data_IF_996328877669
#
_entry.id   IF_996328877669
#
_cell.length_a   1.000
_cell.length_b   1.000
_cell.length_c   1.000
_cell.angle_alpha   90.00
_cell.angle_beta   90.00
_cell.angle_gamma   90.00
#
_symmetry.space_group_name_H-M   'P 1'
#
loop_
_entity.id
_entity.type
_entity.pdbx_description
1 polymer ?
#
# COMPACT_ATOMS: atom_id res chain seq x y z
N UNK A 1 -14.43 -9.99 -14.96
CA UNK A 1 -13.54 -10.69 -15.40
C UNK A 1 -12.49 -10.85 -14.52
N UNK A 2 -11.71 -12.04 -14.01
CA UNK A 2 -10.77 -12.13 -12.90
C UNK A 2 -9.87 -11.28 -13.98
N UNK A 3 -8.75 -10.40 -13.76
CA UNK A 3 -7.45 -10.83 -13.85
C UNK A 3 -6.24 -10.98 -13.56
N UNK A 4 -5.87 -12.22 -14.45
CA UNK A 4 -4.86 -12.75 -13.69
C UNK A 4 -3.67 -12.31 -13.46
N UNK A 5 -2.78 -13.19 -12.62
CA UNK A 5 -1.37 -12.69 -12.45
C UNK A 5 -0.49 -12.21 -13.38
N UNK A 6 -0.43 -12.90 -14.53
CA UNK A 6 -0.11 -12.68 -15.38
C UNK A 6 0.21 -11.34 -16.27
N UNK A 7 -1.19 -11.22 -16.35
CA UNK A 7 -1.49 -9.58 -16.96
C UNK A 7 -1.62 -8.38 -16.25
N UNK A 8 -1.69 -8.73 -14.57
CA UNK A 8 -1.31 -7.94 -13.66
C UNK A 8 0.35 -7.40 -13.95
N UNK A 9 1.20 -8.37 -14.06
CA UNK A 9 2.98 -8.07 -14.51
C UNK A 9 2.64 -7.58 -15.66
N UNK A 10 1.75 -7.75 -16.95
CA UNK A 10 1.37 -6.89 -17.93
C UNK A 10 1.65 -5.51 -17.52
N UNK A 11 0.40 -5.28 -16.79
CA UNK A 11 -0.11 -3.57 -16.60
C UNK A 11 1.35 -2.84 -16.11
N UNK A 12 2.02 -3.52 -15.29
CA UNK A 12 3.06 -3.13 -14.25
C UNK A 12 4.04 -2.67 -15.44
N UNK A 13 4.62 -3.81 -16.64
CA UNK A 13 5.46 -3.10 -17.60
C UNK A 13 5.10 -1.82 -18.48
N UNK A 14 3.66 -2.11 -18.67
CA UNK A 14 2.58 -0.95 -19.57
C UNK A 14 3.17 0.60 -18.45
N UNK A 15 2.61 0.17 -17.27
CA UNK A 15 2.99 1.13 -16.32
C UNK A 15 4.07 1.91 -16.27
N UNK A 16 5.67 1.02 -16.42
CA UNK A 16 6.77 1.58 -16.38
C UNK A 16 6.84 2.79 -17.79
N UNK A 17 6.47 2.12 -18.78
CA UNK A 17 6.10 3.24 -20.17
C UNK A 17 5.57 4.36 -19.85
N UNK A 18 4.32 4.06 -19.21
CA UNK A 18 4.03 5.75 -19.02
C UNK A 18 4.41 6.60 -17.94
N UNK A 19 5.03 5.77 -16.99
CA UNK A 19 5.75 6.69 -16.43
C UNK A 19 6.85 7.60 -16.45
N UNK A 20 7.74 7.11 -17.59
CA UNK A 20 8.93 7.65 -18.51
C UNK A 20 7.89 8.98 -19.13
N UNK A 21 7.13 8.82 -19.64
CA UNK A 21 6.15 9.79 -20.39
C UNK A 21 5.47 10.92 -19.80
N UNK A 22 5.69 10.55 -18.02
CA UNK A 22 4.46 11.43 -17.25
C UNK A 22 4.93 12.22 -16.28
N UNK A 23 5.90 13.20 -16.86
CA UNK A 23 6.59 13.79 -15.27
C UNK A 23 6.05 14.41 -14.03
N UNK A 24 4.56 14.95 -14.23
CA UNK A 24 3.42 15.25 -13.52
C UNK A 24 3.66 14.39 -12.70
N UNK A 25 2.88 12.77 -13.05
CA UNK A 25 2.87 11.83 -12.20
C UNK A 25 3.65 11.63 -11.78
N UNK A 26 4.76 11.25 -11.95
CA UNK A 26 6.34 11.46 -11.42
C UNK A 26 6.34 12.14 -9.82
N UNK A 27 6.21 13.59 -10.35
CA UNK A 27 6.69 13.95 -9.11
C UNK A 27 4.98 14.48 -8.08
N UNK A 28 4.00 13.54 -8.84
CA UNK A 28 3.03 13.16 -7.63
C UNK A 28 3.07 12.12 -6.76
N UNK A 29 3.78 11.16 -7.31
CA UNK A 29 4.15 10.04 -6.86
C UNK A 29 5.48 9.84 -5.41
N UNK A 30 6.42 10.99 -5.85
CA UNK A 30 7.79 11.55 -5.26
C UNK A 30 6.92 11.94 -4.32
N UNK A 31 5.94 12.99 -3.95
CA UNK A 31 4.89 13.59 -2.75
C UNK A 31 4.88 11.77 -1.99
N UNK A 32 4.02 11.23 -2.65
CA UNK A 32 3.71 9.81 -1.79
C UNK A 32 4.69 9.34 -1.04
N UNK A 33 5.69 8.97 -2.01
CA UNK A 33 6.89 8.50 -1.45
C UNK A 33 7.55 9.32 -0.13
N UNK A 34 7.38 10.48 -0.41
CA UNK A 34 8.68 11.06 0.48
C UNK A 34 7.34 10.87 1.97
N UNK A 35 6.00 11.07 1.97
CA UNK A 35 5.02 10.85 2.91
C UNK A 35 5.48 9.57 3.45
N UNK A 36 5.63 8.02 2.54
CA UNK A 36 5.80 7.13 3.38
C UNK A 36 7.12 6.92 4.29
N UNK A 37 8.46 7.64 3.38
CA UNK A 37 9.89 7.70 3.79
C UNK A 37 10.11 8.31 5.34
N UNK A 38 8.79 9.21 5.36
CA UNK A 38 8.90 10.19 6.46
C UNK A 38 8.68 9.65 7.24
N UNK A 39 8.06 7.79 7.88
CA UNK A 39 7.38 7.25 8.39
C UNK A 39 8.28 6.00 8.67
N UNK A 40 9.65 5.78 8.02
CA UNK A 40 10.52 5.00 8.04
C UNK A 40 11.24 5.23 9.47
N UNK A 41 11.47 4.96 10.26
CA UNK A 41 12.67 5.39 11.07
C UNK A 41 14.20 4.53 10.93
N UNK A 42 15.06 5.31 10.34
CA UNK A 42 15.73 5.15 10.04
C UNK A 42 17.16 4.28 10.95
N UNK A 43 17.05 5.56 12.26
CA UNK A 43 17.78 4.38 13.85
C UNK A 43 17.42 2.82 13.60
N UNK A 44 15.99 2.53 13.49
CA UNK A 44 15.82 1.11 14.04
C UNK A 44 16.48 -0.12 13.03
N UNK A 45 17.15 -0.90 13.59
CA UNK A 45 18.23 -1.81 12.93
C UNK A 45 17.16 -2.77 12.32
N UNK A 46 17.66 -3.25 10.89
CA UNK A 46 16.87 -4.85 10.47
C UNK A 46 16.55 -3.95 8.93
N UNK A 47 15.95 -4.25 7.81
CA UNK A 47 15.88 -4.71 6.65
C UNK A 47 14.56 -3.68 6.41
N UNK A 48 14.73 -2.47 5.61
CA UNK A 48 13.32 -1.93 5.10
C UNK A 48 12.67 -2.43 4.02
N UNK A 49 11.69 -2.90 3.78
CA UNK A 49 11.58 -3.98 2.66
C UNK A 49 10.47 -3.06 1.88
N UNK A 50 9.66 -3.20 0.62
CA UNK A 50 8.86 -2.53 -0.26
C UNK A 50 8.08 -4.11 -0.70
N UNK A 51 6.86 -4.71 -0.05
CA UNK A 51 5.97 -5.47 -1.00
C UNK A 51 5.15 -4.63 -1.97
N UNK A 52 5.04 -6.17 -3.31
CA UNK A 52 4.70 -5.08 -4.14
C UNK A 52 4.70 -3.94 -4.70
N UNK A 53 6.53 -3.88 -5.12
CA UNK A 53 7.09 -2.82 -5.54
C UNK A 53 6.54 -2.31 -6.94
N UNK A 54 6.12 -2.68 -7.68
CA UNK A 54 5.59 -2.93 -8.89
C UNK A 54 6.87 -2.42 -10.14
N UNK A 55 7.16 -0.99 -10.02
CA UNK A 55 8.51 0.10 -10.52
C UNK A 55 9.43 0.00 -9.95
N UNK A 56 9.60 -0.33 -8.56
CA UNK A 56 10.63 0.23 -7.97
C UNK A 56 10.98 1.37 -7.39
N UNK A 57 10.14 2.30 -7.54
CA UNK A 57 10.23 3.67 -7.70
C UNK A 57 10.78 4.66 -6.17
N UNK A 58 10.18 3.75 -5.07
CA UNK A 58 10.47 3.75 -3.73
C UNK A 58 11.87 4.32 -3.31
N UNK A 59 12.78 3.41 -4.12
CA UNK A 59 14.14 3.71 -3.95
C UNK A 59 14.68 5.02 -4.39
N UNK A 60 13.70 5.99 -4.78
CA UNK A 60 14.10 7.77 -5.03
C UNK A 60 13.96 8.36 -3.55
N UNK A 61 13.63 7.65 -2.74
CA UNK A 61 13.12 8.31 -1.67
C UNK A 61 13.80 6.99 -0.28
N UNK A 62 14.12 5.79 -0.32
CA UNK A 62 14.72 5.24 0.26
C UNK A 62 15.59 3.88 -0.34
N UNK A 63 16.69 4.88 -0.72
CA UNK A 63 17.87 4.23 -1.35
C UNK A 63 18.14 2.40 -1.17
N UNK A 64 18.47 2.35 0.34
CA UNK A 64 18.63 1.00 0.56
C UNK A 64 17.24 0.01 1.02
N UNK A 65 16.21 0.40 0.52
CA UNK A 65 14.81 -0.48 0.63
C UNK A 65 15.25 -1.44 -0.44
N UNK A 66 14.84 -2.77 0.28
CA UNK A 66 14.36 -4.12 -0.41
C UNK A 66 13.42 -4.05 -1.30
N UNK A 67 13.12 -4.17 -2.50
CA UNK A 67 12.13 -4.03 -3.57
C UNK A 67 11.68 -5.29 -3.88
N UNK A 68 10.60 -5.74 -3.64
CA UNK A 68 9.93 -7.34 -3.86
C UNK A 68 8.81 -7.14 -4.67
N UNK A 69 8.37 -8.27 -5.45
CA UNK A 69 7.20 -7.90 -6.43
C UNK A 69 6.86 -10.01 -6.53
N UNK A 70 5.68 -10.30 -7.10
CA UNK A 70 5.42 -11.41 -7.29
C UNK A 70 5.97 -12.03 -8.14
N UNK A 71 6.67 -11.17 -9.24
CA UNK A 71 7.17 -11.40 -10.47
C UNK A 71 8.61 -10.96 -10.87
N UNK A 72 9.59 -12.00 -11.33
CA UNK A 72 11.24 -11.26 -10.83
C UNK A 72 11.15 -10.70 -12.34
N UNK A 73 11.21 -9.26 -11.83
CA UNK A 73 11.63 -7.73 -12.81
C UNK A 73 13.05 -7.63 -12.46
N UNK A 74 13.42 -6.78 -13.66
CA UNK A 74 14.70 -6.90 -13.77
C UNK A 74 15.40 -5.64 -12.68
N UNK A 75 14.39 -4.44 -12.45
CA UNK A 75 14.36 -3.58 -11.60
C UNK A 75 14.48 -3.82 -9.91
N UNK A 76 14.05 -5.15 -9.58
CA UNK A 76 13.35 -5.42 -8.48
C UNK A 76 14.41 -6.15 -7.76
N UNK A 77 14.65 -6.29 -6.65
CA UNK A 77 16.03 -7.34 -5.70
C UNK A 77 15.32 -8.34 -5.40
N UNK A 78 14.21 -8.92 -5.14
CA UNK A 78 13.85 -10.12 -4.77
C UNK A 78 12.50 -10.36 -5.70
N UNK A 79 12.17 -11.65 -5.59
CA UNK A 79 10.89 -11.98 -5.27
C UNK A 79 10.06 -12.43 -4.09
N UNK A 80 8.98 -12.39 -3.66
CA UNK A 80 8.09 -12.24 -2.22
C UNK A 80 6.72 -12.61 -2.31
N UNK A 81 6.10 -13.07 -1.73
CA UNK A 81 4.86 -13.21 -1.52
C UNK A 81 4.07 -12.61 -0.15
N UNK A 82 3.74 -11.52 0.48
CA UNK A 82 3.01 -11.18 1.62
C UNK A 82 2.25 -12.61 2.52
N UNK A 83 1.94 -13.32 1.99
CA UNK A 83 1.71 -14.63 2.56
C UNK A 83 3.02 -15.90 2.75
N UNK A 84 3.80 -15.66 2.20
CA UNK A 84 4.94 -16.67 2.22
C UNK A 84 6.25 -15.64 2.48
N UNK A 85 6.69 -14.85 2.97
CA UNK A 85 8.14 -14.00 3.35
C UNK A 85 9.15 -14.87 3.76
N UNK A 86 10.01 -14.55 2.62
CA UNK A 86 11.71 -15.37 2.71
C UNK A 86 12.81 -14.85 4.11
N UNK A 87 11.73 -13.72 4.71
CA UNK A 87 13.17 -13.28 5.55
C UNK A 87 12.98 -13.92 6.60
N UNK A 88 14.24 -13.79 7.71
CA UNK A 88 14.23 -14.40 8.90
C UNK A 88 13.26 -13.76 9.55
N UNK A 89 12.97 -14.58 11.11
CA UNK A 89 11.94 -13.63 12.21
C UNK A 89 13.49 -12.74 12.94
N UNK A 90 12.02 -11.27 12.36
CA UNK A 90 12.55 -10.15 13.14
C UNK A 90 14.11 -9.49 12.98
N UNK A 91 14.05 -9.96 11.34
CA UNK A 91 15.11 -9.45 10.12
C UNK A 91 14.61 -8.05 10.12
N UNK A 92 13.33 -7.62 9.84
CA UNK A 92 12.97 -7.05 9.28
C UNK A 92 12.40 -5.45 9.93
N UNK A 93 12.78 -4.14 10.11
CA UNK A 93 12.43 -3.18 10.52
C UNK A 93 10.86 -2.27 10.25
N UNK A 94 10.76 -2.03 8.72
CA UNK A 94 9.54 -2.08 8.02
C UNK A 94 9.74 -2.56 6.94
N UNK A 95 8.19 -2.77 7.17
CA UNK A 95 7.44 -3.33 5.80
C UNK A 95 6.90 -2.11 4.88
N UNK A 96 6.71 -1.94 3.78
CA UNK A 96 6.35 -0.80 2.84
C UNK A 96 4.95 -1.43 1.88
N UNK A 97 4.00 -1.42 2.33
CA UNK A 97 2.90 -1.48 1.26
C UNK A 97 2.29 -0.53 0.26
N UNK A 98 2.65 -0.06 -0.96
CA UNK A 98 2.38 1.21 -1.25
C UNK A 98 1.41 0.60 -2.52
N UNK A 99 -0.13 0.71 -2.42
CA UNK A 99 -1.10 0.36 -3.35
C UNK A 99 -1.31 -1.15 -3.61
N UNK A 100 -0.93 -2.05 -2.24
CA UNK A 100 -1.09 -3.36 -2.26
C UNK A 100 -1.25 -3.71 -1.08
N UNK A 101 -2.17 -3.19 0.01
CA UNK A 101 -3.37 -3.73 0.95
C UNK A 101 -4.13 -4.65 0.51
N UNK A 102 -4.41 -3.50 -0.76
CA UNK A 102 -6.48 -3.59 -1.66
C UNK A 102 -6.41 -5.35 -2.33
N UNK A 103 -4.91 -5.28 -2.36
CA UNK A 103 -4.85 -6.62 -3.13
C UNK A 103 -4.58 -7.77 -2.39
N UNK A 104 -4.85 -7.69 -0.73
CA UNK A 104 -4.49 -8.72 0.17
C UNK A 104 -6.01 -9.34 0.15
N UNK A 105 -6.17 -10.79 -0.26
CA UNK A 105 -7.62 -11.60 -0.21
C UNK A 105 -7.69 -11.96 1.48
N UNK A 106 -6.62 -12.35 2.01
CA UNK A 106 -6.19 -12.72 3.26
C UNK A 106 -5.42 -12.04 4.04
N UNK A 107 -6.14 -10.70 4.62
CA UNK A 107 -5.31 -9.85 5.09
C UNK A 107 -4.69 -9.95 6.54
N UNK A 108 -5.05 -11.13 7.28
CA UNK A 108 -4.68 -11.71 8.96
C UNK A 108 -3.44 -12.59 8.72
N UNK A 109 -3.57 -13.70 7.61
CA UNK A 109 -2.55 -14.52 7.04
C UNK A 109 -1.37 -13.39 6.61
N UNK A 110 -1.75 -12.52 6.13
CA UNK A 110 -0.59 -11.79 5.71
C UNK A 110 0.23 -11.32 6.81
N UNK A 111 -0.56 -10.31 7.76
CA UNK A 111 -0.24 -9.39 9.29
C UNK A 111 0.69 -10.88 10.13
N UNK A 112 -0.01 -12.13 9.81
CA UNK A 112 1.18 -13.03 10.76
C UNK A 112 2.17 -13.24 10.30
N UNK A 113 2.27 -13.38 9.07
CA UNK A 113 4.12 -13.62 8.18
C UNK A 113 4.79 -12.50 8.37
N UNK A 114 3.93 -10.90 8.32
CA UNK A 114 4.57 -9.49 9.02
C UNK A 114 5.03 -9.57 10.20
N UNK A 115 4.08 -9.83 11.24
CA UNK A 115 4.58 -9.90 12.52
C UNK A 115 6.00 -10.94 12.72
N UNK A 116 6.17 -12.30 12.24
CA UNK A 116 7.46 -13.18 11.87
C UNK A 116 8.44 -11.89 11.75
N UNK A 117 8.44 -11.67 10.66
CA UNK A 117 9.63 -11.03 9.75
C UNK A 117 10.09 -9.75 10.50
N UNK A 118 8.67 -8.98 11.18
CA UNK A 118 9.51 -7.98 11.49
C UNK A 118 9.70 -8.09 12.89
N UNK A 119 11.26 -7.40 13.46
CA UNK A 119 11.82 -6.48 14.87
C UNK A 119 10.75 -6.15 15.64
N UNK A 120 11.17 -6.65 17.12
CA UNK A 120 10.39 -5.91 18.29
C UNK A 120 10.55 -4.22 17.94
N UNK A 121 8.93 -4.08 18.09
CA UNK A 121 8.21 -2.47 17.44
C UNK A 121 8.85 -2.20 15.77
N UNK A 122 8.96 -3.20 15.09
CA UNK A 122 8.81 -3.05 13.99
C UNK A 122 7.52 -2.56 12.83
N UNK A 123 7.66 -1.90 11.91
CA UNK A 123 6.40 -1.41 11.45
C UNK A 123 5.89 -1.80 10.20
N UNK A 124 4.93 -1.71 10.02
CA UNK A 124 4.13 -1.90 8.73
C UNK A 124 3.09 -0.68 7.82
N UNK A 125 3.88 -0.06 7.39
CA UNK A 125 3.76 1.26 6.66
C UNK A 125 2.60 1.03 5.49
N UNK A 126 1.34 1.30 5.17
CA UNK A 126 0.59 1.18 4.33
C UNK A 126 0.09 2.93 3.38
N UNK A 127 0.10 2.51 2.33
CA UNK A 127 -0.70 3.73 1.46
C UNK A 127 -1.13 2.97 0.54
N UNK A 128 -2.69 3.59 0.87
CA UNK A 128 -3.52 2.46 0.14
C UNK A 128 -4.51 3.46 -0.67
N UNK A 129 -5.31 3.32 -1.54
CA UNK A 129 -7.06 4.07 -1.88
C UNK A 129 -7.77 4.82 -0.16
N UNK A 130 -8.42 5.31 -0.24
CA UNK A 130 -9.43 5.94 0.77
C UNK A 130 -10.79 6.23 0.36
N UNK A 131 -11.64 5.34 1.18
CA UNK A 131 -13.19 5.59 0.39
C UNK A 131 -14.02 6.36 1.23
N UNK A 132 -13.29 7.54 1.34
CA UNK A 132 -13.92 8.91 1.27
C UNK A 132 -14.84 9.19 0.33
N UNK A 133 -15.89 9.73 0.22
CA UNK A 133 -16.96 10.47 -1.18
C UNK A 133 -16.30 10.93 -2.50
N UNK A 134 -15.10 11.72 -2.05
CA UNK A 134 -13.91 11.85 -3.68
C UNK A 134 -13.34 10.60 -3.88
N UNK A 135 -12.88 9.54 -2.87
CA UNK A 135 -12.40 7.94 -3.17
C UNK A 135 -13.54 7.49 -3.84
N UNK A 136 -14.26 7.20 -3.00
CA UNK A 136 -15.93 6.71 -3.79
C UNK A 136 -16.29 6.89 -5.39
N UNK A 137 -16.22 8.23 -5.43
CA UNK A 137 -16.87 8.59 -7.24
C UNK A 137 -15.25 8.40 -7.93
N UNK A 138 -14.34 8.33 -7.34
CA UNK A 138 -13.13 8.21 -8.81
C UNK A 138 -13.09 6.61 -8.46
N UNK A 139 -12.66 6.00 -7.78
CA UNK A 139 -12.02 4.72 -8.10
C UNK A 139 -13.71 4.15 -8.34
N UNK A 140 -14.89 4.05 -8.11
CA UNK A 140 -15.82 3.41 -8.79
C UNK A 140 -16.73 3.87 -10.06
N UNK A 141 -15.68 5.21 -10.14
CA UNK A 141 -16.14 5.65 -11.82
C UNK A 141 -15.35 5.27 -12.46
N UNK A 142 -13.72 5.24 -12.77
CA UNK A 142 -12.67 5.36 -13.55
C UNK A 142 -11.79 4.53 -13.09
N UNK A 143 -11.92 3.74 -12.41
CA UNK A 143 -10.78 2.79 -12.17
C UNK A 143 -11.58 1.34 -12.27
N UNK A 144 -10.75 0.37 -12.70
CA UNK A 144 -11.19 -1.03 -13.20
C UNK A 144 -11.22 -1.87 -12.42
N UNK A 145 -10.46 -1.77 -11.38
CA UNK A 145 -10.98 -2.65 -9.94
C UNK A 145 -12.12 -2.67 -9.46
N UNK A 146 -12.84 -3.44 -8.94
CA UNK A 146 -13.69 -3.26 -7.69
C UNK A 146 -13.90 -2.64 -6.41
N UNK A 147 -14.46 -1.66 -5.82
CA UNK A 147 -14.67 -1.22 -4.55
C UNK A 147 -15.12 -1.87 -3.51
N UNK A 148 -15.32 -3.20 -3.70
CA UNK A 148 -15.40 -4.29 -2.92
C UNK A 148 -15.89 -3.90 -0.99
N UNK A 149 -16.87 -2.72 -1.40
CA UNK A 149 -17.29 -2.17 -0.18
C UNK A 149 -18.73 -3.22 0.56
N UNK A 150 -19.23 -3.86 0.07
CA UNK A 150 -20.03 -4.86 0.74
C UNK A 150 -20.02 -5.90 0.23
N UNK A 151 -19.09 -6.30 0.37
CA UNK A 151 -17.86 -8.15 -0.03
C UNK A 151 -17.61 -8.16 1.74
N UNK A 152 -17.42 -9.62 1.62
CA UNK A 152 -17.11 -9.94 3.44
C UNK A 152 -15.21 -10.12 2.76
N UNK A 153 -15.01 -9.31 3.76
CA UNK A 153 -13.34 -9.87 4.13
C UNK A 153 -13.01 -11.40 4.90
N UNK A 154 -12.56 -12.04 3.70
CA UNK A 154 -12.07 -13.02 4.41
C UNK A 154 -10.70 -13.29 5.34
N UNK A 155 -10.60 -12.71 6.49
CA UNK A 155 -9.66 -12.22 7.27
C UNK A 155 -8.26 -13.33 7.00
N UNK A 156 -8.78 -14.91 6.78
CA UNK A 156 -7.32 -15.77 7.26
C UNK A 156 -7.41 -16.96 5.63
N UNK A 157 -6.80 -17.51 5.70
CA UNK A 157 -6.46 -18.08 4.28
C UNK A 157 -7.10 -19.66 4.69
N UNK A 158 -7.59 -20.43 4.00
CA UNK A 158 -7.98 -21.37 4.06
C UNK A 158 -6.73 -22.50 4.27
N UNK A 159 -7.27 -23.62 5.09
CA UNK A 159 -6.27 -24.70 5.62
C UNK A 159 -5.66 -25.27 4.49
N UNK A 160 -3.88 -25.52 4.64
CA UNK A 160 -3.52 -25.54 3.57
C UNK A 160 -3.33 -25.54 2.30
N UNK A 161 -3.56 -24.19 1.86
CA UNK A 161 -3.29 -22.93 0.55
C UNK A 161 -1.91 -23.15 0.92
N UNK A 162 -1.26 -22.75 -0.11
CA UNK A 162 0.17 -22.19 -0.48
C UNK A 162 -0.20 -20.90 -0.99
N UNK A 163 1.06 -20.08 -0.37
CA UNK A 163 1.18 -18.47 -1.21
C UNK A 163 1.49 -19.11 -2.89
N UNK A 164 1.71 -20.03 -3.50
CA UNK A 164 1.51 -20.03 -4.76
C UNK A 164 0.28 -20.02 -5.45
N UNK A 165 -0.68 -20.59 -4.57
CA UNK A 165 -2.02 -20.41 -4.96
C UNK A 165 -3.18 -19.84 -5.02
N UNK A 166 -2.39 -18.60 -4.11
CA UNK A 166 -3.21 -17.50 -4.26
C UNK A 166 -3.37 -16.91 -5.82
N UNK A 167 -4.87 -16.64 -6.05
CA UNK A 167 -5.35 -15.52 -7.04
C UNK A 167 -5.05 -13.93 -7.42
N UNK A 168 -5.46 -13.85 -8.39
CA UNK A 168 -5.09 -11.89 -8.58
C UNK A 168 -7.11 -11.34 -7.51
N UNK A 169 -6.67 -10.44 -6.69
CA UNK A 169 -7.32 -10.21 -6.04
C UNK A 169 -7.35 -8.52 -5.88
N UNK A 170 -8.72 -8.08 -6.17
CA UNK A 170 -8.55 -6.75 -5.85
C UNK A 170 -9.83 -5.94 -4.88
N UNK A 171 -9.68 -4.83 -3.80
CA UNK A 171 -10.85 -4.37 -3.10
C UNK A 171 -10.91 -3.46 -2.37
N UNK A 172 -10.37 -2.35 -3.59
CA UNK A 172 -10.11 -0.40 -3.22
C UNK A 172 -10.44 0.14 -1.58
N UNK A 173 -11.77 -0.67 -1.44
CA UNK A 173 -12.43 -0.24 0.21
C UNK A 173 -11.84 -1.01 1.23
N UNK A 174 -10.67 -2.17 1.02
CA UNK A 174 -10.78 -2.79 2.39
C UNK A 174 -9.61 -2.05 2.78
N UNK A 175 -8.38 -1.05 2.39
CA UNK A 175 -8.08 0.00 3.84
C UNK A 175 -9.21 0.28 4.26
N UNK A 176 -9.94 0.88 4.15
CA UNK A 176 -10.64 2.10 4.64
C UNK A 176 -11.66 1.22 5.53
N UNK A 177 -11.86 0.13 5.07
CA UNK A 177 -13.18 -1.13 5.85
C UNK A 177 -12.19 -1.45 7.25
N UNK A 178 -11.41 -1.76 6.95
CA UNK A 178 -10.19 -2.31 8.24
C UNK A 178 -9.40 -1.51 9.52
N UNK A 179 -9.21 -0.19 8.82
CA UNK A 179 -8.45 0.94 9.47
C UNK A 179 -9.19 2.19 9.51
N UNK A 180 -10.53 2.44 9.45
CA UNK A 180 -11.03 3.27 8.96
C UNK A 180 -12.08 3.26 9.86
N UNK A 181 -12.83 1.85 10.36
CA UNK A 181 -13.70 1.56 11.17
C UNK A 181 -13.03 0.29 12.65
N UNK A 182 -14.72 0.61 13.57
CA UNK A 182 -14.31 -0.42 14.88
C UNK A 182 -14.06 -1.86 14.83
N UNK A 183 -14.84 -2.16 13.33
CA UNK A 183 -15.38 -3.64 12.72
C UNK A 183 -14.06 -4.72 13.25
N UNK A 184 -12.70 -4.30 13.12
CA UNK A 184 -11.70 -4.64 12.95
C UNK A 184 -10.49 -4.53 13.84
N UNK A 185 -11.07 -4.18 15.10
CA UNK A 185 -10.02 -3.64 15.96
C UNK A 185 -10.00 -4.90 17.20
N UNK A 186 -10.41 -5.54 17.40
CA UNK A 186 -10.21 -7.03 18.00
C UNK A 186 -9.46 -7.86 17.00
N UNK A 187 -9.43 -8.05 15.65
CA UNK A 187 -8.61 -8.52 15.08
C UNK A 187 -7.49 -8.09 14.62
N UNK A 188 -6.84 -6.31 14.84
CA UNK A 188 -6.01 -6.07 15.03
C UNK A 188 -5.36 -5.41 16.52
N UNK A 189 -5.56 -6.89 17.65
CA UNK A 189 -5.46 -6.71 18.98
C UNK A 189 -3.75 -6.64 19.07
N UNK A 190 -2.93 -7.78 17.98
CA UNK A 190 -1.68 -7.45 18.30
C UNK A 190 -0.89 -6.79 17.65
N UNK A 191 -1.69 -6.01 17.10
CA UNK A 191 -1.18 -4.14 16.42
C UNK A 191 -1.35 -3.32 17.23
N UNK A 192 -0.56 -2.19 17.10
CA UNK A 192 -0.83 -1.02 17.74
C UNK A 192 -0.80 0.36 16.61
N UNK A 193 -2.49 0.56 16.39
CA UNK A 193 -2.69 1.30 14.90
C UNK A 193 -1.79 2.39 15.08
N UNK A 194 -0.78 2.95 15.28
CA UNK A 194 0.18 4.23 15.82
C UNK A 194 -0.34 5.23 14.79
N UNK A 195 -0.46 5.41 13.32
CA UNK A 195 -1.24 6.26 12.68
C UNK A 195 -2.36 6.08 11.66
N UNK A 196 -2.82 6.71 11.57
CA UNK A 196 -4.12 6.86 10.06
C UNK A 196 -4.11 7.97 9.85
N UNK A 197 -3.74 8.38 8.41
CA UNK A 197 -3.93 9.86 7.76
C UNK A 197 -4.33 10.03 6.81
N UNK A 198 -5.17 11.14 6.22
CA UNK A 198 -6.19 11.08 5.09
C UNK A 198 -5.40 12.04 3.65
N UNK A 199 -5.17 12.05 2.85
CA UNK A 199 -5.45 12.38 1.82
C UNK A 199 -6.23 12.23 0.69
N UNK A 200 -6.36 13.79 0.09
CA UNK A 200 -7.57 14.05 -0.54
C UNK A 200 -6.65 14.01 -2.27
N UNK A 201 -5.73 13.94 -2.40
CA UNK A 201 -5.00 13.57 -3.50
C UNK A 201 -6.13 13.80 -4.94
N UNK A 202 -6.01 15.43 -5.03
CA UNK A 202 -6.61 15.73 -6.81
C UNK A 202 -5.29 16.08 -7.04
N UNK A 203 -4.43 16.21 -7.26
CA UNK A 203 -2.88 16.34 -7.32
C UNK A 203 -3.04 14.62 -8.79
N UNK A 204 -2.74 13.68 -7.87
CA UNK A 204 -2.73 12.68 -8.37
C UNK A 204 -4.12 12.58 -9.35
N UNK A 205 -5.59 12.62 -8.96
CA UNK A 205 -6.59 12.26 -9.86
C UNK A 205 -6.15 13.28 -11.19
N UNK A 206 -5.71 14.74 -11.02
CA UNK A 206 -5.91 15.45 -12.49
C UNK A 206 -4.65 15.14 -13.04
N UNK A 207 -3.80 14.51 -12.37
CA UNK A 207 -2.42 14.05 -13.52
C UNK A 207 -2.58 12.69 -14.62
N UNK A 208 -3.99 12.77 -14.20
CA UNK A 208 -4.69 11.10 -14.94
C UNK A 208 -4.19 9.89 -14.84
N UNK A 209 -3.27 10.04 -13.39
CA UNK A 209 -2.42 8.66 -13.06
C UNK A 209 -1.73 7.91 -14.47
N UNK A 210 -1.75 6.53 -14.59
CA UNK A 210 -0.82 6.08 -15.72
C UNK A 210 -1.79 6.11 -17.26
N UNK A 211 -2.65 5.91 -17.20
CA UNK A 211 -3.40 6.16 -18.72
C UNK A 211 -4.30 6.92 -18.69
N UNK A 212 -4.89 7.90 -17.98
CA UNK A 212 -5.67 8.63 -18.35
C UNK A 212 -4.95 10.31 -18.51
N UNK A 213 -5.62 11.25 -19.09
CA UNK A 213 -4.87 12.34 -19.67
C UNK A 213 -4.58 13.40 -18.60
N UNK A 214 -3.43 14.26 -18.61
CA UNK A 214 -3.23 14.81 -17.67
C UNK A 214 -4.44 16.34 -17.80
N UNK A 215 -4.90 16.69 -16.52
CA UNK A 215 -5.85 17.59 -16.64
C UNK A 215 -5.44 18.92 -16.16
N UNK A 216 -3.99 19.45 -16.15
CA UNK A 216 -3.77 20.79 -15.15
C UNK A 216 -1.83 20.45 -15.98
N UNK A 217 -1.56 21.66 -15.67
CA UNK A 217 -0.10 22.23 -16.10
C UNK A 217 0.67 21.53 -15.37
N UNK A 218 1.72 21.26 -15.30
CA UNK A 218 3.15 20.71 -14.18
C UNK A 218 2.99 22.24 -13.23
N UNK A 219 3.27 23.30 -13.53
CA UNK A 219 3.20 24.86 -12.99
C UNK A 219 2.18 24.83 -12.02
N UNK A 220 1.09 24.39 -11.80
CA UNK A 220 0.06 24.68 -10.91
C UNK A 220 0.24 23.39 -9.75
N UNK A 221 0.92 22.39 -9.72
CA UNK A 221 1.33 21.97 -9.08
C UNK A 221 1.37 22.44 -7.87
N UNK A 222 1.72 22.70 -6.90
CA UNK A 222 2.37 23.68 -6.10
C UNK A 222 0.83 24.37 -5.52
N UNK A 223 -0.01 24.27 -6.41
CA UNK A 223 -1.16 25.37 -5.87
C UNK A 223 -2.34 23.95 -5.46
N UNK A 224 -2.48 22.74 -6.38
CA UNK A 224 -2.97 21.75 -6.12
C UNK A 224 -2.48 21.18 -4.69
N UNK A 225 -1.48 21.24 -4.00
CA UNK A 225 -0.79 20.85 -3.05
C UNK A 225 -1.27 21.09 -2.03
N UNK A 226 -1.29 22.71 -1.97
CA UNK A 226 -1.83 23.65 -1.05
C UNK A 226 -3.65 23.22 -0.92
N UNK A 227 -4.00 22.80 -1.72
CA UNK A 227 -5.71 22.97 -1.92
C UNK A 227 -5.61 21.65 -1.48
N UNK A 228 -4.97 20.45 -1.79
CA UNK A 228 -4.96 18.67 -1.27
C UNK A 228 -4.50 19.01 0.30
N UNK A 229 -4.01 20.01 0.85
CA UNK A 229 -3.23 19.94 2.01
C UNK A 229 -4.26 20.46 2.73
N UNK A 230 -5.70 21.82 2.34
CA UNK A 230 -6.47 21.80 3.46
C UNK A 230 -7.41 20.48 3.36
N UNK A 231 -8.03 20.43 2.10
CA UNK A 231 -8.91 19.47 1.94
C UNK A 231 -8.68 17.52 2.83
N UNK A 232 -7.21 17.47 2.55
CA UNK A 232 -6.67 16.46 3.39
C UNK A 232 -7.41 16.15 4.91
N UNK A 233 -7.90 17.79 6.02
CA UNK A 233 -7.93 17.99 7.00
C UNK A 233 -9.47 16.95 6.73
N UNK A 234 -10.14 16.62 6.01
CA UNK A 234 -11.50 16.10 5.88
C UNK A 234 -11.55 14.99 5.35
N UNK A 235 -11.90 13.97 6.43
CA UNK A 235 -11.57 12.48 5.71
C UNK A 235 -12.31 12.40 4.68
N UNK A 236 -13.93 12.54 4.61
CA UNK A 236 -14.81 12.61 4.17
C UNK A 236 -14.15 12.73 2.05
N UNK A 237 -13.43 13.74 2.09
CA UNK A 237 -12.70 14.05 0.98
C UNK A 237 -11.54 13.21 0.34
N UNK A 238 -11.26 12.50 1.73
CA UNK A 238 -9.95 11.61 0.63
C UNK A 238 -10.56 10.47 -0.25
N UNK A 239 -9.29 10.53 -0.74
CA UNK A 239 -9.04 9.47 -2.08
C UNK A 239 -7.89 8.27 -1.25
N UNK A 240 -6.85 8.77 -0.90
CA UNK A 240 -5.42 7.96 -0.17
C UNK A 240 -5.69 7.95 1.07
N UNK A 241 -4.84 7.22 1.93
CA UNK A 241 -4.99 7.21 3.10
C UNK A 241 -3.09 6.21 3.41
N UNK A 242 -3.03 6.61 4.28
CA UNK A 242 -1.47 5.90 5.11
C UNK A 242 -2.26 5.67 6.73
N UNK A 243 -1.60 4.29 6.82
CA UNK A 243 -1.35 3.60 7.74
C UNK A 243 -0.71 2.91 8.57
N UNK A 244 0.12 3.43 9.64
CA UNK A 244 1.13 2.96 10.19
C UNK A 244 0.82 1.76 11.62
N UNK A 245 0.69 0.46 11.38
CA UNK A 245 1.01 -0.73 12.54
C UNK A 245 2.21 -0.42 12.83
N UNK A 246 2.18 -0.65 14.03
CA UNK A 246 3.57 -1.21 15.15
C UNK A 246 3.18 -2.33 16.15
N UNK A 247 4.38 -3.56 15.70
CA UNK A 247 4.16 -4.72 16.32
C UNK A 247 3.95 -4.85 17.53
N UNK A 248 3.10 -4.89 18.48
CA UNK A 248 3.56 -4.67 19.96
C UNK A 248 4.57 -6.20 20.62
N UNK A 249 5.04 -5.53 21.58
CA UNK A 249 6.11 -6.44 21.82
C UNK A 249 5.11 -7.51 22.84
N UNK A 250 5.13 -8.97 22.14
CA UNK A 250 4.59 -9.77 23.31
C UNK A 250 4.98 -9.82 25.07
N UNK A 251 4.05 -9.40 25.60
CA UNK A 251 4.60 -8.90 27.05
C UNK A 251 5.13 -10.51 27.42
N UNK A 252 6.08 -10.14 28.09
CA UNK A 252 6.60 -11.94 28.88
C UNK A 252 5.53 -12.40 29.99
N UNK A 253 5.28 -13.97 29.41
CA UNK A 253 4.71 -14.76 30.33
C UNK A 253 5.79 -14.35 31.13
N UNK A 254 4.90 -14.60 32.34
CA UNK A 254 5.02 -14.29 33.78
C UNK A 254 4.40 -15.95 34.08
N UNK A 255 5.80 -16.60 34.09
CA UNK A 255 6.25 -18.10 34.65
C UNK A 255 6.00 -18.08 35.70
#
# INVERSE_FOLDING_TARGET
MSVSLEQHNIEIHENRLHWERKPLLRKVYSQFGREIAKRVDRAMPGLVVELGSGMGHIKEHLPDCITTDLFPNPWLDRVESAYGLSFNSGEVSHLILFDVWHHLEYPGTALRQFQRVLSERGKVIIFDPAMGVLGRFVFGRFHHEPLGLGEEIYWEAPLGLRPAEFGYYAAQGNASRVFGSSGFRERLRSWRVAEVAYFSALAYLGSGGFRGPQLYPTAALPLLNRVDSFLSRFPSLASRMLVVLEKRQSSPQRR
#
